data_IF_251572137078
#
_entry.id   IF_251572137078
#
_cell.length_a   1.000
_cell.length_b   1.000
_cell.length_c   1.000
_cell.angle_alpha   90.00
_cell.angle_beta   90.00
_cell.angle_gamma   90.00
#
_symmetry.space_group_name_H-M   'P 1'
#
loop_
_entity.id
_entity.type
_entity.pdbx_description
1 polymer ?
#
# COMPACT_ATOMS: atom_id res chain seq x y z
N UNK A 1 -16.67 -2.71 7.56
CA UNK A 1 -17.05 -1.45 7.14
C UNK A 1 -16.41 -0.97 6.24
N UNK A 2 -16.37 -0.79 4.71
CA UNK A 2 -15.98 0.00 3.74
C UNK A 2 -15.88 1.43 3.03
N UNK A 3 -14.52 1.93 3.08
CA UNK A 3 -14.19 3.23 2.88
C UNK A 3 -14.77 3.80 1.47
N UNK A 4 -16.05 4.51 1.01
CA UNK A 4 -16.26 4.79 -0.02
C UNK A 4 -14.36 5.40 -0.92
N UNK A 5 -14.22 4.66 -1.92
CA UNK A 5 -13.14 5.44 -2.54
C UNK A 5 -12.98 6.94 -3.09
N UNK A 6 -13.82 7.53 -3.07
CA UNK A 6 -14.36 9.26 -3.31
C UNK A 6 -13.74 9.98 -1.73
N UNK A 7 -14.08 9.44 -0.59
CA UNK A 7 -13.94 9.70 0.74
C UNK A 7 -12.37 9.39 1.19
N UNK A 8 -12.15 8.31 0.38
CA UNK A 8 -10.17 7.88 0.99
C UNK A 8 -9.63 9.04 0.73
N UNK A 9 -8.41 9.61 1.53
CA UNK A 9 -7.64 10.79 1.90
C UNK A 9 -6.64 9.98 0.80
N UNK A 10 -5.92 8.76 1.27
CA UNK A 10 -5.05 8.34 0.15
C UNK A 10 -5.65 7.57 -0.85
N UNK A 11 -6.46 7.57 -1.49
CA UNK A 11 -6.87 7.82 -2.92
C UNK A 11 -7.29 9.45 -3.77
N UNK A 12 -7.86 9.72 -2.94
CA UNK A 12 -7.84 11.70 -3.86
C UNK A 12 -6.72 12.21 -3.48
N UNK A 13 -5.77 12.41 -2.79
CA UNK A 13 -4.64 12.85 -2.51
C UNK A 13 -3.70 12.26 -1.87
N UNK A 14 -2.95 11.12 -2.58
CA UNK A 14 -2.01 10.27 -2.15
C UNK A 14 -0.53 10.83 -1.63
N UNK A 15 -0.13 12.02 -2.33
CA UNK A 15 1.27 12.21 -2.06
C UNK A 15 0.76 13.08 -0.75
N UNK A 16 -0.12 13.79 -0.39
CA UNK A 16 -0.42 14.27 1.11
C UNK A 16 -1.03 13.78 2.12
N UNK A 17 -1.82 12.06 1.62
CA UNK A 17 -2.08 11.67 2.93
C UNK A 17 -1.45 10.60 3.17
N UNK A 18 -0.19 10.23 2.87
CA UNK A 18 0.71 9.13 2.92
C UNK A 18 2.20 9.51 3.06
N UNK A 19 3.05 9.19 3.97
CA UNK A 19 4.31 9.19 3.83
C UNK A 19 5.18 8.53 3.00
N UNK A 20 5.87 9.23 2.65
CA UNK A 20 7.25 9.00 1.26
C UNK A 20 7.46 7.69 1.46
N UNK A 21 7.51 6.54 2.68
CA UNK A 21 8.04 5.72 3.28
C UNK A 21 6.47 4.45 3.12
N UNK A 22 5.30 5.23 3.28
CA UNK A 22 3.84 4.20 2.77
C UNK A 22 3.83 4.61 1.18
N UNK A 23 4.08 5.38 0.52
CA UNK A 23 4.04 5.90 -0.93
C UNK A 23 4.94 4.57 -1.46
N UNK A 24 6.35 4.47 -1.38
CA UNK A 24 7.25 3.87 -2.00
C UNK A 24 6.83 2.40 -0.95
N UNK A 25 6.16 1.91 -0.50
CA UNK A 25 5.65 0.60 0.09
C UNK A 25 4.64 0.46 -1.00
N UNK A 26 3.84 0.73 -1.37
CA UNK A 26 2.53 0.75 -2.21
C UNK A 26 3.00 0.70 -3.64
N UNK A 27 4.02 1.32 -4.23
CA UNK A 27 4.71 1.15 -5.34
C UNK A 27 5.48 -0.13 -5.70
N UNK A 28 6.15 -0.44 -4.32
CA UNK A 28 7.02 -1.79 -4.36
C UNK A 28 5.82 -3.10 -4.80
N UNK A 29 4.84 -2.61 -3.72
CA UNK A 29 3.91 -3.95 -3.91
C UNK A 29 3.48 -4.14 -5.09
N UNK A 30 3.13 -2.89 -5.84
CA UNK A 30 2.17 -3.41 -7.00
C UNK A 30 3.63 -3.84 -8.58
N UNK A 31 4.63 -3.57 -8.32
CA UNK A 31 5.85 -3.77 -9.17
C UNK A 31 6.49 -5.22 -8.38
N UNK A 32 6.51 -5.47 -7.27
CA UNK A 32 6.95 -6.91 -7.07
C UNK A 32 5.64 -7.76 -6.82
N UNK A 33 5.26 -8.65 -7.46
CA UNK A 33 4.31 -9.74 -7.23
C UNK A 33 4.40 -10.62 -6.12
N UNK A 34 5.39 -11.03 -5.56
CA UNK A 34 5.88 -11.54 -4.17
C UNK A 34 5.91 -10.48 -3.23
N UNK A 35 5.67 -11.41 -2.22
CA UNK A 35 5.96 -10.31 -0.25
C UNK A 35 6.27 -12.22 0.59
N UNK A 36 7.40 -11.68 1.01
CA UNK A 36 7.47 -12.71 2.20
C UNK A 36 8.13 -12.14 4.00
N UNK A 37 7.35 -12.45 4.26
CA UNK A 37 7.01 -12.28 5.71
C UNK A 37 8.18 -12.96 6.56
N UNK A 38 9.05 -11.94 7.24
CA UNK A 38 9.77 -12.11 7.82
C UNK A 38 10.15 -12.05 9.25
N UNK A 39 9.15 -11.89 10.00
CA UNK A 39 8.67 -11.70 11.30
C UNK A 39 8.50 -10.33 12.03
N UNK A 40 8.73 -10.38 12.95
CA UNK A 40 9.03 -9.36 13.65
C UNK A 40 9.15 -7.82 12.64
N UNK A 41 10.54 -8.54 11.74
CA UNK A 41 10.79 -7.72 10.59
C UNK A 41 10.11 -6.99 9.61
N UNK A 42 8.86 -7.71 9.64
CA UNK A 42 7.93 -7.24 8.77
C UNK A 42 7.63 -7.79 7.48
N UNK A 43 7.34 -7.84 6.00
CA UNK A 43 7.61 -8.48 4.81
C UNK A 43 8.81 -7.32 3.89
N UNK A 44 9.42 -8.50 3.41
CA UNK A 44 10.11 -8.37 2.27
C UNK A 44 9.19 -8.46 1.15
N UNK A 45 9.49 -6.86 -0.12
CA UNK A 45 8.67 -7.17 -1.28
C UNK A 45 9.84 -6.63 -1.98
N UNK A 46 10.92 -7.75 -2.83
CA UNK A 46 11.59 -7.30 -3.59
C UNK A 46 12.78 -6.99 -2.83
N UNK A 47 13.48 -5.59 -3.29
CA UNK A 47 14.51 -5.62 -2.06
C UNK A 47 14.35 -4.67 -1.28
N UNK A 48 12.85 -4.29 -1.33
CA UNK A 48 12.48 -3.01 -0.07
C UNK A 48 11.85 -4.14 1.22
N UNK A 49 11.86 -3.53 2.38
CA UNK A 49 11.21 -3.96 3.53
C UNK A 49 9.96 -3.22 3.89
N UNK A 50 9.26 -3.84 4.04
CA UNK A 50 7.76 -3.27 4.37
C UNK A 50 7.35 -3.30 5.96
N UNK A 51 7.92 -2.83 7.40
CA UNK A 51 7.50 -2.51 8.28
C UNK A 51 6.07 -2.94 8.69
N UNK A 52 5.75 -3.43 10.13
CA UNK A 52 4.58 -3.96 10.35
C UNK A 52 3.67 -2.35 10.62
N UNK A 53 4.22 -1.35 10.95
CA UNK A 53 3.93 0.15 11.40
C UNK A 53 3.11 0.47 9.98
N UNK A 54 3.49 0.57 8.78
CA UNK A 54 3.56 0.88 7.30
C UNK A 54 2.74 -0.18 6.68
N UNK A 55 2.80 -1.39 6.85
CA UNK A 55 1.75 -2.19 6.57
C UNK A 55 0.17 -2.26 7.08
N UNK A 56 0.18 -1.81 8.37
CA UNK A 56 -1.36 -1.61 9.48
C UNK A 56 -1.40 -0.28 9.42
N UNK A 57 -0.87 0.56 8.47
CA UNK A 57 -1.46 1.86 8.55
C UNK A 57 -2.12 1.92 6.76
N UNK A 58 -1.03 1.27 5.86
CA UNK A 58 -1.57 0.90 4.78
C UNK A 58 -3.40 0.05 4.49
N UNK A 59 -3.37 -0.82 5.29
CA UNK A 59 -4.42 -1.24 5.52
C UNK A 59 -5.50 -0.87 6.47
N UNK A 60 -5.09 0.16 7.42
CA UNK A 60 -6.23 1.10 7.27
C UNK A 60 -6.68 1.84 6.89
N UNK A 61 -5.45 2.58 5.82
CA UNK A 61 -6.67 3.37 5.27
C UNK A 61 -6.93 2.47 3.47
N UNK A 62 -7.00 0.97 3.64
CA UNK A 62 -7.69 -0.25 3.05
C UNK A 62 -6.86 -0.17 1.54
N UNK A 63 -5.58 0.38 1.21
CA UNK A 63 -5.10 0.60 0.16
C UNK A 63 -4.66 -0.75 -0.10
N UNK A 64 -4.29 -1.89 0.73
CA UNK A 64 -3.77 -2.94 1.20
C UNK A 64 -4.60 -4.27 2.03
N UNK A 65 -4.69 -5.30 1.36
CA UNK A 65 -5.20 -6.23 2.55
C UNK A 65 -3.88 -7.48 2.54
N UNK A 66 -4.51 -7.78 4.30
CA UNK A 66 -3.49 -8.78 4.62
C UNK A 66 -4.25 -10.39 4.85
N UNK A 67 -3.62 -11.30 4.01
CA UNK A 67 -3.91 -12.59 4.26
C UNK A 67 -3.07 -13.58 4.63
N UNK A 68 -2.86 -13.57 6.25
CA UNK A 68 -2.33 -14.06 7.03
C UNK A 68 -0.60 -13.19 6.67
N UNK A 69 0.46 -14.26 6.48
CA UNK A 69 1.33 -13.46 5.79
C UNK A 69 2.38 -13.18 4.56
N UNK A 70 0.70 -13.01 3.79
CA UNK A 70 0.55 -12.26 2.24
C UNK A 70 0.16 -11.12 2.34
N UNK A 71 0.78 -9.80 1.80
CA UNK A 71 -0.13 -8.82 0.95
C UNK A 71 -0.35 -8.69 0.01
N UNK A 72 -1.90 -8.20 -0.90
CA UNK A 72 -2.40 -7.81 -1.76
C UNK A 72 -2.81 -6.47 -2.03
N UNK A 73 -2.45 -5.95 -2.83
CA UNK A 73 -2.80 -4.44 -2.83
C UNK A 73 -4.11 -4.76 -3.29
N UNK A 74 -5.05 -3.93 -3.17
CA UNK A 74 -6.93 -3.77 -3.32
C UNK A 74 -6.47 -2.34 -4.47
N UNK A 75 -8.12 -2.37 -5.07
CA UNK A 75 -8.47 -1.50 -5.95
C UNK A 75 -8.17 -0.24 -5.19
N UNK A 76 -8.40 0.11 -4.20
CA UNK A 76 -8.38 1.98 -3.91
C UNK A 76 -6.98 1.85 -3.84
N UNK A 77 -6.05 0.79 -2.85
CA UNK A 77 -4.55 0.59 -3.19
C UNK A 77 -4.20 1.01 -4.66
N UNK A 78 -4.49 0.29 -5.85
CA UNK A 78 -4.27 0.52 -7.14
C UNK A 78 -4.78 2.51 -7.92
N UNK A 79 -5.49 2.61 -7.81
CA UNK A 79 -5.90 4.01 -7.94
C UNK A 79 -4.97 5.03 -7.26
N UNK A 80 -4.70 4.77 -5.87
CA UNK A 80 -3.80 4.99 -5.10
C UNK A 80 -2.34 5.44 -5.88
N UNK A 81 -2.04 4.51 -6.19
CA UNK A 81 -0.67 4.20 -6.76
C UNK A 81 -0.58 4.84 -8.73
N UNK A 82 -1.95 4.70 -9.55
CA UNK A 82 -1.83 5.73 -10.42
C UNK A 82 -2.03 7.25 -10.14
N UNK A 83 -2.65 7.49 -9.07
CA UNK A 83 -2.46 8.54 -9.04
C UNK A 83 -0.89 9.42 -8.60
N UNK A 84 -0.17 8.58 -8.07
CA UNK A 84 1.10 8.76 -7.31
C UNK A 84 2.18 8.62 -8.14
N UNK A 85 1.99 7.97 -9.61
CA UNK A 85 2.76 7.94 -10.63
C UNK A 85 2.92 9.30 -11.73
N UNK A 86 1.51 9.42 -11.44
CA UNK A 86 0.69 11.09 -12.55
C UNK A 86 0.54 10.28 -14.20
N UNK A 87 0.42 8.98 -13.56
CA UNK A 87 -0.44 7.76 -14.74
C UNK A 87 -1.88 8.84 -14.80
N UNK A 88 -2.45 9.73 -14.72
CA UNK A 88 -3.56 9.56 -15.22
C UNK A 88 -4.14 9.57 -16.93
N UNK A 89 -4.87 8.93 -17.20
CA UNK A 89 -5.18 8.78 -18.10
C UNK A 89 -5.82 9.54 -18.97
#
# INVERSE_FOLDING_TARGET
MSIPLSENPAVTNPRKALTPAQQDALCALQFFKFNTWQGTRGWQVGNKRISLGVASKLEAFRLIRRQGKSLSITVAGELAIEKLQGKTP
#
